data_IF_841101242966
#
_entry.id   IF_841101242966
#
_cell.length_a   1.000
_cell.length_b   1.000
_cell.length_c   1.000
_cell.angle_alpha   90.00
_cell.angle_beta   90.00
_cell.angle_gamma   90.00
#
_symmetry.space_group_name_H-M   'P 1'
#
loop_
_entity.id
_entity.type
_entity.pdbx_description
1 polymer ?
#
# COMPACT_ATOMS: atom_id res chain seq x y z
N UNK A 1 -42.50 8.48 11.07
CA UNK A 1 -42.12 9.15 9.78
C UNK A 1 -41.09 9.88 10.25
N UNK A 2 -39.87 9.18 9.31
CA UNK A 2 -38.44 9.98 9.97
C UNK A 2 -37.90 10.97 9.11
N UNK A 3 -36.85 11.89 9.51
CA UNK A 3 -36.22 12.39 8.86
C UNK A 3 -34.73 12.24 9.36
N UNK A 4 -34.08 11.55 8.94
CA UNK A 4 -32.42 11.62 9.05
C UNK A 4 -31.66 12.05 8.67
N UNK A 5 -31.09 13.11 9.66
CA UNK A 5 -29.96 14.70 9.43
C UNK A 5 -28.59 13.33 9.11
N UNK A 6 -28.20 13.26 7.95
CA UNK A 6 -27.14 12.77 7.46
C UNK A 6 -26.24 14.19 6.75
N UNK A 7 -25.20 14.05 8.20
CA UNK A 7 -23.97 15.06 7.70
C UNK A 7 -22.71 14.59 7.40
N UNK A 8 -22.52 13.58 6.66
CA UNK A 8 -21.21 12.66 6.22
C UNK A 8 -20.84 13.73 5.21
N UNK A 9 -19.81 14.34 4.98
CA UNK A 9 -18.79 14.11 4.12
C UNK A 9 -18.78 14.69 2.60
N UNK A 10 -17.84 16.12 2.26
CA UNK A 10 -16.57 15.67 1.52
C UNK A 10 -16.33 17.09 1.28
N UNK A 11 -15.72 17.61 1.65
CA UNK A 11 -14.68 18.98 1.72
C UNK A 11 -13.51 18.38 0.47
N UNK A 12 -13.88 17.71 -0.54
CA UNK A 12 -12.93 17.56 -1.16
C UNK A 12 -12.24 18.14 -2.10
N UNK A 13 -12.07 20.17 -1.50
CA UNK A 13 -11.49 20.84 -2.33
C UNK A 13 -10.15 21.44 -3.26
N UNK A 14 -10.06 20.65 -3.66
CA UNK A 14 -8.74 20.54 -4.86
C UNK A 14 -8.56 21.73 -4.77
N UNK A 15 -7.12 22.07 -4.17
CA UNK A 15 -6.43 22.90 -4.12
C UNK A 15 -4.81 22.70 -5.52
N UNK A 16 -5.19 23.15 -6.71
CA UNK A 16 -3.59 23.27 -7.21
C UNK A 16 -2.73 24.02 -6.89
N UNK A 17 -2.21 24.46 -5.68
CA UNK A 17 -1.25 25.26 -5.30
C UNK A 17 -0.96 25.07 -4.36
N UNK A 18 0.58 24.94 -4.77
CA UNK A 18 2.34 24.69 -3.94
C UNK A 18 2.12 23.17 -3.21
N UNK A 19 2.88 22.19 -3.90
CA UNK A 19 2.91 21.25 -2.71
C UNK A 19 4.13 21.77 -1.61
N UNK A 20 3.34 21.52 -0.74
CA UNK A 20 3.99 21.34 0.83
C UNK A 20 5.46 20.40 0.18
N UNK A 21 6.49 21.31 -0.06
CA UNK A 21 7.71 20.44 -0.13
C UNK A 21 7.81 18.86 1.38
N UNK A 22 7.36 19.25 2.08
CA UNK A 22 7.83 18.79 3.27
C UNK A 22 6.84 17.36 3.22
N UNK A 23 5.29 17.42 2.61
CA UNK A 23 4.80 16.05 2.29
C UNK A 23 5.46 15.15 1.57
N UNK A 24 5.74 15.68 -0.08
CA UNK A 24 6.50 15.02 -1.18
C UNK A 24 8.08 14.63 -0.31
N UNK A 25 8.80 15.37 0.56
CA UNK A 25 9.96 14.77 1.18
C UNK A 25 9.36 13.54 1.85
N UNK A 26 8.61 13.44 2.81
CA UNK A 26 7.78 12.56 3.69
C UNK A 26 7.79 11.53 3.13
N UNK A 27 6.80 11.42 2.04
CA UNK A 27 6.16 10.52 0.95
C UNK A 27 7.35 9.52 0.44
N UNK A 28 9.09 10.34 0.22
CA UNK A 28 10.07 9.75 -0.14
C UNK A 28 10.77 8.52 0.92
N UNK A 29 10.31 9.30 2.11
CA UNK A 29 10.44 8.70 3.80
C UNK A 29 9.94 7.73 3.33
N UNK A 30 8.70 7.51 3.44
CA UNK A 30 7.82 6.80 3.94
C UNK A 30 7.81 5.41 2.97
N UNK A 31 8.13 5.78 1.50
CA UNK A 31 8.55 5.20 1.06
C UNK A 31 9.86 4.17 0.98
N UNK A 32 10.60 4.67 1.56
CA UNK A 32 12.40 4.12 1.62
C UNK A 32 11.93 3.04 2.87
N UNK A 33 11.27 3.75 3.48
CA UNK A 33 10.77 2.93 5.22
C UNK A 33 9.88 1.56 4.45
N UNK A 34 9.06 2.00 3.63
CA UNK A 34 8.49 0.50 2.77
C UNK A 34 9.42 -0.64 2.04
N UNK A 35 10.01 0.34 1.46
CA UNK A 35 11.10 -0.57 0.58
C UNK A 35 11.92 -1.33 1.52
N UNK A 36 12.75 -0.74 2.69
CA UNK A 36 13.24 -1.87 3.52
C UNK A 36 13.14 -3.10 3.78
N UNK A 37 11.32 -2.87 4.35
CA UNK A 37 10.58 -3.70 4.66
C UNK A 37 10.29 -5.02 3.83
N UNK A 38 9.69 -4.36 2.61
CA UNK A 38 9.53 -5.02 1.45
C UNK A 38 11.17 -5.96 1.51
N UNK A 39 12.00 -5.63 1.53
CA UNK A 39 13.17 -6.59 1.07
C UNK A 39 13.55 -7.28 2.42
N UNK A 40 13.37 -6.60 3.85
CA UNK A 40 13.55 -7.76 4.58
C UNK A 40 12.53 -9.12 4.47
N UNK A 41 11.06 -9.05 4.00
CA UNK A 41 9.89 -9.75 3.72
C UNK A 41 10.41 -10.53 2.59
N UNK A 42 11.27 -10.24 1.95
CA UNK A 42 11.74 -11.17 0.47
C UNK A 42 12.91 -12.05 0.94
N UNK A 43 14.04 -10.99 1.62
CA UNK A 43 14.46 -12.28 2.88
C UNK A 43 14.36 -13.15 3.85
N UNK A 44 13.10 -13.04 4.38
CA UNK A 44 12.30 -14.36 5.02
C UNK A 44 11.72 -15.00 3.91
N UNK A 45 11.08 -14.59 3.03
CA UNK A 45 10.12 -15.76 2.55
C UNK A 45 10.50 -15.95 0.79
N UNK A 46 11.76 -15.27 0.71
CA UNK A 46 11.81 -16.00 -1.13
C UNK A 46 11.45 -14.67 -2.05
N UNK A 47 10.16 -13.60 -1.79
CA UNK A 47 9.86 -13.22 -2.55
C UNK A 47 8.93 -11.87 -2.33
N UNK A 48 8.48 -11.45 -2.79
CA UNK A 48 8.02 -9.83 -2.55
C UNK A 48 6.61 -10.18 -2.13
N UNK A 49 5.72 -9.90 -1.34
CA UNK A 49 4.03 -10.02 -1.24
C UNK A 49 3.15 -10.18 -2.94
N UNK A 50 2.39 -11.07 -2.71
CA UNK A 50 2.08 -10.90 -4.47
C UNK A 50 0.62 -11.06 -3.85
N UNK A 51 -0.27 -10.75 -5.29
CA UNK A 51 -1.73 -11.00 -5.68
C UNK A 51 -1.94 -12.32 -4.98
N UNK A 52 -3.06 -12.19 -3.86
CA UNK A 52 -3.57 -13.63 -2.95
C UNK A 52 -5.03 -13.74 -2.93
N UNK A 53 -5.49 -14.83 -2.83
CA UNK A 53 -6.79 -15.07 -2.48
C UNK A 53 -6.63 -15.50 -0.78
N UNK A 54 -7.27 -14.85 0.22
CA UNK A 54 -7.53 -14.94 2.07
C UNK A 54 -9.56 -15.00 2.06
N UNK A 55 -9.81 -16.51 2.41
CA UNK A 55 -10.86 -16.76 2.43
C UNK A 55 -12.19 -16.60 1.35
N UNK A 56 -11.67 -16.88 0.25
CA UNK A 56 -12.17 -16.80 -0.92
C UNK A 56 -12.07 -15.66 -1.71
N UNK A 57 -11.68 -14.51 -1.07
CA UNK A 57 -11.64 -13.30 -1.73
C UNK A 57 -10.36 -12.79 -2.25
N UNK A 58 -10.61 -11.84 -2.99
CA UNK A 58 -9.45 -11.24 -3.17
C UNK A 58 -8.79 -9.94 -2.94
N UNK A 59 -8.24 -9.83 -1.43
CA UNK A 59 -7.91 -8.58 -0.93
C UNK A 59 -7.26 -7.11 -1.89
N UNK A 60 -7.41 -5.80 -1.39
CA UNK A 60 -7.24 -5.21 -2.54
C UNK A 60 -5.57 -5.23 -2.50
N UNK A 61 -4.43 -4.86 -3.33
CA UNK A 61 -2.75 -5.09 -3.41
C UNK A 61 -2.19 -4.37 -1.78
N UNK A 62 -3.23 -3.36 -1.83
CA UNK A 62 -2.77 -2.30 -0.44
C UNK A 62 -3.01 -3.04 0.37
N UNK A 63 -3.88 -3.49 0.90
CA UNK A 63 -4.29 -4.35 2.19
C UNK A 63 -3.29 -5.60 2.71
N UNK A 64 -3.00 -6.44 1.15
CA UNK A 64 -2.04 -7.61 1.23
C UNK A 64 -0.37 -6.83 1.57
N UNK A 65 0.02 -6.09 0.99
CA UNK A 65 1.24 -5.10 1.29
C UNK A 65 0.96 -4.65 2.90
N UNK A 66 0.23 -4.03 3.55
CA UNK A 66 0.07 -4.11 5.21
C UNK A 66 0.32 -5.55 5.76
N UNK A 67 -0.88 -5.90 5.47
CA UNK A 67 -0.86 -7.47 6.11
C UNK A 67 0.23 -8.29 6.07
N UNK A 68 1.16 -8.51 4.97
CA UNK A 68 2.65 -9.02 4.65
C UNK A 68 3.60 -7.90 5.69
N UNK A 69 3.52 -6.77 5.70
CA UNK A 69 5.07 -6.01 6.53
C UNK A 69 4.54 -6.14 7.59
N UNK A 70 3.34 -6.10 8.11
CA UNK A 70 2.86 -6.20 9.79
C UNK A 70 2.83 -7.92 10.15
N UNK A 71 3.47 -8.75 9.66
CA UNK A 71 3.59 -9.93 9.94
C UNK A 71 2.31 -10.99 10.27
N UNK A 72 1.89 -10.78 9.08
CA UNK A 72 0.56 -11.60 9.14
C UNK A 72 0.26 -12.69 8.04
N UNK A 73 1.08 -11.81 7.23
CA UNK A 73 0.93 -12.53 5.55
C UNK A 73 2.07 -13.15 5.14
N UNK A 74 2.08 -14.53 5.06
CA UNK A 74 3.48 -15.19 3.98
C UNK A 74 2.78 -14.82 2.09
N UNK A 75 3.74 -15.41 1.28
CA UNK A 75 3.53 -14.80 0.35
C UNK A 75 2.56 -15.87 -0.37
N UNK A 76 2.43 -16.71 -0.28
CA UNK A 76 1.25 -17.84 -0.16
C UNK A 76 -0.53 -17.22 0.16
N UNK A 77 -0.15 -16.48 1.29
CA UNK A 77 -1.44 -15.79 1.62
C UNK A 77 -2.19 -16.43 2.90
N UNK A 78 -0.92 -17.42 3.57
CA UNK A 78 -0.86 -18.04 4.70
C UNK A 78 -0.72 -17.01 5.51
N UNK A 79 -2.02 -17.17 6.96
CA UNK A 79 -2.28 -16.14 7.91
C UNK A 79 -1.20 -17.08 9.03
N UNK A 80 -0.12 -15.51 9.71
CA UNK A 80 0.15 -16.26 10.88
C UNK A 80 0.92 -15.00 11.43
N UNK A 81 1.89 -15.09 12.23
CA UNK A 81 2.58 -14.17 13.46
C UNK A 81 4.23 -14.45 13.29
N UNK A 82 4.30 -13.84 11.96
CA UNK A 82 5.20 -13.60 11.64
C UNK A 82 6.02 -12.53 12.38
N UNK A 83 7.29 -12.16 11.70
CA UNK A 83 7.70 -10.52 12.62
C UNK A 83 7.30 -9.57 11.52
N UNK A 84 7.32 -8.69 12.71
CA UNK A 84 6.68 -7.22 12.38
C UNK A 84 7.64 -6.63 11.26
N UNK A 85 7.98 -6.54 10.19
CA UNK A 85 8.72 -5.73 9.20
C UNK A 85 8.75 -4.15 9.17
N UNK A 86 7.98 -3.57 9.90
CA UNK A 86 7.28 -2.18 9.34
C UNK A 86 7.31 -1.42 10.87
N UNK A 87 8.12 -0.28 10.97
CA UNK A 87 8.20 0.77 11.93
C UNK A 87 6.89 1.47 11.81
N UNK A 88 6.07 1.24 12.80
CA UNK A 88 4.51 1.87 12.33
C UNK A 88 4.26 3.03 13.38
N UNK A 89 5.75 3.37 14.07
CA UNK A 89 5.51 4.88 14.80
C UNK A 89 6.12 6.24 13.56
N UNK A 90 6.49 5.61 12.50
CA UNK A 90 6.72 6.89 11.88
C UNK A 90 5.73 6.72 10.36
N UNK A 91 4.64 5.91 10.26
CA UNK A 91 3.87 5.64 9.52
C UNK A 91 2.40 5.76 9.76
N UNK A 92 1.70 6.52 8.61
CA UNK A 92 0.40 6.77 8.95
C UNK A 92 -0.71 5.47 8.43
N UNK A 93 -1.83 5.13 8.87
CA UNK A 93 -2.72 4.41 8.51
C UNK A 93 -3.80 4.37 8.61
N UNK A 94 -4.51 3.63 7.51
CA UNK A 94 -6.18 4.05 7.19
C UNK A 94 -7.46 3.86 8.94
N UNK A 95 -6.78 2.70 9.48
CA UNK A 95 -7.27 2.27 10.67
C UNK A 95 -6.16 1.84 11.63
N UNK A 96 -6.51 1.95 12.94
CA UNK A 96 -5.73 1.36 14.22
C UNK A 96 -5.64 0.11 14.50
N UNK A 97 -6.34 -0.59 13.79
CA UNK A 97 -6.51 -2.50 13.26
C UNK A 97 -5.31 -2.86 13.01
N UNK A 98 -4.64 -2.96 13.92
CA UNK A 98 -3.20 -3.49 14.10
C UNK A 98 -2.78 -5.09 14.38
N UNK A 99 -1.90 -5.81 14.02
CA UNK A 99 -2.03 -7.07 14.28
C UNK A 99 -1.39 -7.45 15.93
N UNK A 100 -2.38 -8.12 16.53
CA UNK A 100 -1.71 -8.12 18.03
C UNK A 100 -0.55 -9.77 17.90
N UNK A 101 0.69 -9.08 18.83
CA UNK A 101 1.55 -10.43 18.71
C UNK A 101 0.96 -11.51 19.41
N UNK A 102 1.04 -13.00 18.76
CA UNK A 102 0.13 -14.11 19.47
C UNK A 102 -1.39 -14.50 19.43
N UNK A 103 -1.83 -13.43 18.49
CA UNK A 103 -3.19 -13.55 18.04
C UNK A 103 -3.45 -14.60 17.31
N UNK A 104 -4.16 -15.82 18.21
CA UNK A 104 -4.94 -17.30 17.61
C UNK A 104 -6.67 -17.05 17.77
N UNK A 105 -6.88 -17.51 16.26
CA UNK A 105 -6.30 -17.50 15.27
C UNK A 105 -5.55 -16.25 14.79
N UNK A 106 -4.47 -16.57 13.78
CA UNK A 106 -4.48 -14.92 13.19
C UNK A 106 -5.39 -14.47 12.12
N UNK A 107 -5.82 -13.39 12.38
CA UNK A 107 -6.60 -12.86 11.58
C UNK A 107 -6.19 -11.57 10.79
N UNK A 108 -6.72 -11.59 9.83
CA UNK A 108 -6.36 -10.60 8.23
C UNK A 108 -6.92 -9.19 9.45
N UNK A 109 -6.34 -8.17 8.69
CA UNK A 109 -6.52 -6.75 8.98
C UNK A 109 -6.97 -5.97 7.70
N UNK A 110 -8.22 -5.65 7.57
CA UNK A 110 -8.33 -4.59 6.78
C UNK A 110 -7.97 -3.09 7.09
N UNK A 111 -6.46 -2.91 6.73
CA UNK A 111 -5.75 -1.72 6.90
C UNK A 111 -4.92 -1.64 5.45
N UNK A 112 -4.47 -0.37 5.88
CA UNK A 112 -3.36 0.09 4.31
C UNK A 112 -2.30 1.39 5.18
N UNK A 113 -1.19 1.07 4.48
CA UNK A 113 -0.86 1.85 4.83
C UNK A 113 -0.69 3.26 3.64
N UNK A 114 -1.06 4.18 4.49
CA UNK A 114 -1.32 5.85 3.85
C UNK A 114 -0.02 6.62 3.39
N UNK A 115 -0.15 7.04 2.45
CA UNK A 115 0.69 8.50 2.37
C UNK A 115 0.52 10.20 3.02
N UNK A 116 1.32 10.48 2.95
CA UNK A 116 0.87 12.43 3.61
C UNK A 116 -0.56 12.88 3.44
N UNK A 117 -0.97 12.54 2.19
CA UNK A 117 -2.12 12.97 1.21
C UNK A 117 -3.74 12.07 2.20
N UNK A 118 -2.93 11.18 2.50
CA UNK A 118 -4.21 10.43 2.90
C UNK A 118 -4.56 9.35 2.21
N UNK A 119 -3.96 8.83 1.38
CA UNK A 119 -3.91 7.98 -0.06
C UNK A 119 -3.03 6.53 0.18
N UNK A 120 -3.95 5.80 0.30
CA UNK A 120 -2.79 4.93 -0.26
C UNK A 120 -1.69 4.37 -0.53
N UNK A 121 -0.79 3.79 0.24
CA UNK A 121 0.93 3.57 -0.72
C UNK A 121 0.06 2.23 -2.02
N UNK A 122 0.35 2.37 -3.44
CA UNK A 122 -0.04 1.69 -4.38
C UNK A 122 1.18 0.86 -4.29
N UNK A 123 1.25 -0.42 -4.64
CA UNK A 123 1.82 -1.27 -5.10
C UNK A 123 1.57 -2.34 -5.95
N UNK A 124 2.78 -2.71 -7.00
CA UNK A 124 2.07 -3.92 -7.95
C UNK A 124 3.64 -4.89 -7.90
N UNK A 125 3.46 -6.01 -7.57
CA UNK A 125 3.91 -6.93 -8.17
C UNK A 125 2.74 -8.28 -8.96
N UNK A 126 3.48 -8.89 -9.95
CA UNK A 126 2.02 -9.79 -10.19
C UNK A 126 3.58 -11.10 -11.29
N UNK A 127 4.61 -11.59 -10.72
CA UNK A 127 5.14 -12.49 -11.42
C UNK A 127 4.31 -13.73 -11.70
N UNK A 128 3.04 -13.83 -11.73
CA UNK A 128 2.78 -14.89 -12.05
C UNK A 128 2.02 -14.83 -13.67
N UNK A 129 1.74 -13.16 -13.52
CA UNK A 129 0.92 -12.65 -15.61
C UNK A 129 2.14 -12.98 -16.35
N UNK A 130 1.92 -13.77 -17.19
CA UNK A 130 2.48 -13.98 -18.51
C UNK A 130 3.65 -12.42 -19.45
N UNK A 131 2.40 -11.42 -19.20
CA UNK A 131 3.18 -10.01 -19.36
C UNK A 131 4.62 -9.22 -18.98
N UNK A 132 4.37 -9.84 -17.05
CA UNK A 132 4.90 -9.16 -16.54
C UNK A 132 6.41 -9.91 -16.68
N UNK A 133 7.62 -8.79 -16.53
CA UNK A 133 8.58 -8.89 -17.31
C UNK A 133 9.71 -7.76 -15.83
N UNK A 134 8.97 -7.13 -14.68
CA UNK A 134 9.52 -6.89 -14.09
C UNK A 134 9.80 -7.64 -12.79
N UNK A 135 11.35 -8.59 -12.52
CA UNK A 135 11.56 -9.23 -11.78
C UNK A 135 11.26 -8.36 -10.29
N UNK A 136 11.21 -7.27 -9.93
CA UNK A 136 10.87 -6.66 -8.73
C UNK A 136 9.47 -5.87 -8.83
N UNK A 137 9.00 -5.08 -7.89
CA UNK A 137 7.76 -4.54 -7.64
C UNK A 137 7.58 -3.15 -7.85
N UNK A 138 6.35 -2.43 -8.19
CA UNK A 138 6.46 -1.27 -7.88
C UNK A 138 5.95 -0.69 -7.14
N UNK A 139 6.32 0.60 -6.57
CA UNK A 139 5.82 1.05 -4.98
C UNK A 139 5.56 2.58 -5.50
N UNK A 140 4.81 3.09 -5.68
CA UNK A 140 4.20 4.33 -5.69
C UNK A 140 3.15 5.32 -4.67
N UNK A 141 3.59 6.24 -4.32
CA UNK A 141 2.13 7.45 -3.65
C UNK A 141 1.39 8.12 -5.00
N UNK A 142 0.40 8.10 -5.32
CA UNK A 142 -0.50 9.10 -6.35
C UNK A 142 -0.20 10.20 -5.55
N UNK A 143 0.16 11.01 -4.97
CA UNK A 143 0.48 12.34 -4.87
C UNK A 143 -0.69 13.07 -4.26
N UNK A 144 -0.67 14.25 -4.03
CA UNK A 144 -1.66 15.15 -3.66
C UNK A 144 -3.23 15.08 -4.04
N UNK A 145 -3.02 14.79 -5.70
CA UNK A 145 -4.36 14.82 -6.38
C UNK A 145 -5.22 13.31 -6.41
N UNK A 146 -4.04 12.52 -5.59
CA UNK A 146 -4.93 10.87 -5.95
C UNK A 146 -5.01 10.30 -6.54
N UNK A 147 -5.02 10.94 -7.98
CA UNK A 147 -5.01 10.23 -8.93
C UNK A 147 -3.82 9.46 -9.42
N UNK A 148 -4.42 8.15 -10.82
CA UNK A 148 -3.25 7.58 -11.09
C UNK A 148 -3.69 6.65 -12.57
N UNK A 149 -2.85 6.16 -13.06
CA UNK A 149 -2.82 5.61 -13.82
C UNK A 149 -1.94 4.21 -13.56
N UNK A 150 -2.40 2.86 -13.62
CA UNK A 150 -1.88 1.56 -12.95
C UNK A 150 -0.76 1.82 -13.82
N UNK A 151 0.17 0.53 -13.42
CA UNK A 151 1.18 0.02 -14.18
C UNK A 151 0.96 -0.20 -15.25
N UNK A 152 2.15 -0.58 -16.29
CA UNK A 152 2.18 -1.18 -17.47
C UNK A 152 2.03 -2.62 -17.41
N UNK A 153 1.72 -3.54 -18.76
CA UNK A 153 1.12 -4.75 -18.54
C UNK A 153 2.74 -5.29 -18.24
N UNK A 154 4.20 -4.64 -18.80
CA UNK A 154 5.41 -5.29 -18.20
C UNK A 154 5.56 -5.17 -17.05
N UNK A 155 4.63 -4.54 -15.65
CA UNK A 155 4.93 -4.01 -14.61
C UNK A 155 6.22 -2.87 -14.34
N UNK A 156 5.78 -1.94 -15.68
CA UNK A 156 6.83 -1.04 -15.51
C UNK A 156 6.00 0.55 -14.70
N UNK A 157 6.48 1.33 -14.57
CA UNK A 157 5.98 2.93 -14.14
C UNK A 157 5.45 4.06 -15.26
N UNK A 158 4.34 3.94 -15.46
CA UNK A 158 3.59 4.64 -16.80
C UNK A 158 3.40 5.87 -16.17
N UNK A 159 4.40 6.32 -15.91
CA UNK A 159 5.11 8.04 -15.29
C UNK A 159 4.75 9.20 -16.11
N UNK A 160 4.21 8.82 -17.72
CA UNK A 160 4.04 9.45 -18.67
C UNK A 160 2.71 9.68 -18.94
N UNK A 161 1.54 8.66 -17.96
CA UNK A 161 0.23 9.04 -17.96
C UNK A 161 -0.10 10.54 -17.59
N UNK A 162 -1.00 10.74 -17.94
CA UNK A 162 -1.28 12.35 -17.51
C UNK A 162 -2.12 12.38 -16.16
N UNK A 163 -2.28 11.57 -15.64
CA UNK A 163 -2.94 11.09 -14.22
C UNK A 163 -1.62 11.10 -13.28
N UNK A 164 -0.53 10.92 -13.70
CA UNK A 164 0.47 10.39 -12.87
C UNK A 164 1.90 11.49 -13.03
N UNK A 165 1.23 12.67 -12.96
CA UNK A 165 2.69 14.08 -12.97
C UNK A 165 2.76 14.25 -11.52
N UNK A 166 2.36 13.82 -10.71
CA UNK A 166 3.06 14.18 -9.35
C UNK A 166 2.84 12.92 -8.35
N UNK A 167 2.94 11.20 -9.08
CA UNK A 167 3.11 10.16 -8.61
C UNK A 167 4.63 10.16 -8.09
N UNK A 168 4.84 9.74 -6.47
CA UNK A 168 6.62 9.64 -6.22
C UNK A 168 6.46 8.23 -6.68
N UNK A 169 7.48 7.58 -7.22
CA UNK A 169 8.09 6.33 -7.23
C UNK A 169 8.60 5.67 -6.18
N UNK A 170 8.87 4.63 -5.75
CA UNK A 170 10.44 4.11 -5.14
C UNK A 170 11.20 4.05 -6.52
N UNK A 171 12.87 4.33 -6.03
CA UNK A 171 14.46 4.23 -7.00
C UNK A 171 14.53 3.06 -6.64
#
# INVERSE_FOLDING_TARGET
MAVIVVIMTMLAMGVRGLLPLSKSKQAHTDIIQIQQALEAYKSAFGEYPRRVLVDGGSPPMEEILFNALSGRMAPNGALGNFPLLLDRSVLEFSTNAFPIAGESPPQWKANTILDPWGTPFLYRYDPDDSNWENYNYVLFSAGPDAKYADVTAEGQPNASHADNVDNIYAE
#
